data_IF_344261628393
#
_entry.id   IF_344261628393
#
_cell.length_a   1.000
_cell.length_b   1.000
_cell.length_c   1.000
_cell.angle_alpha   90.00
_cell.angle_beta   90.00
_cell.angle_gamma   90.00
#
_symmetry.space_group_name_H-M   'P 1'
#
loop_
_entity.id
_entity.type
_entity.pdbx_description
1 polymer ?
#
# COMPACT_ATOMS: atom_id res chain seq x y z
N UNK A 1 15.01 14.39 21.22
CA UNK A 1 14.61 13.08 20.74
C UNK A 1 14.20 13.12 19.67
N UNK A 2 14.66 12.24 17.97
CA UNK A 2 14.22 11.99 17.37
C UNK A 2 13.05 11.20 16.94
N UNK A 3 11.80 12.11 16.41
CA UNK A 3 10.58 10.85 16.01
C UNK A 3 10.34 11.29 14.63
N UNK A 4 10.83 10.04 13.97
CA UNK A 4 10.10 9.81 12.60
C UNK A 4 9.22 10.32 11.94
N UNK A 5 8.61 10.66 10.84
CA UNK A 5 7.50 10.68 10.22
C UNK A 5 7.38 9.54 9.19
N UNK A 6 5.96 9.54 8.69
CA UNK A 6 5.83 8.13 7.74
C UNK A 6 6.53 8.35 6.86
N UNK A 7 6.69 9.81 6.38
CA UNK A 7 7.63 9.49 5.01
C UNK A 7 9.25 9.32 4.91
N UNK A 8 10.07 9.39 6.46
CA UNK A 8 10.86 8.99 6.73
C UNK A 8 10.86 7.57 6.44
N UNK A 9 9.86 5.85 6.82
CA UNK A 9 9.91 4.77 6.86
C UNK A 9 9.13 4.19 5.34
N UNK A 10 8.33 5.53 4.57
CA UNK A 10 7.84 4.49 3.70
C UNK A 10 8.54 4.32 2.80
N UNK A 11 7.62 3.32 1.99
CA UNK A 11 8.37 3.35 0.66
C UNK A 11 7.98 3.78 -0.44
N UNK A 12 9.15 4.36 -1.45
CA UNK A 12 8.86 5.62 -2.59
C UNK A 12 9.76 5.32 -3.42
N UNK A 13 9.35 5.43 -4.57
CA UNK A 13 7.64 5.49 -5.24
C UNK A 13 6.84 4.28 -5.19
N UNK A 14 5.62 4.73 -4.97
CA UNK A 14 4.89 3.67 -4.76
C UNK A 14 4.21 2.95 -5.93
N UNK A 15 3.84 2.02 -6.02
CA UNK A 15 3.62 1.04 -7.45
C UNK A 15 2.28 1.54 -7.03
N UNK A 16 1.65 1.61 -8.28
CA UNK A 16 0.18 1.94 -8.14
C UNK A 16 -0.96 0.98 -9.73
N UNK A 17 -1.92 1.02 -9.75
CA UNK A 17 -2.69 0.69 -10.76
C UNK A 17 -3.90 1.23 -10.65
N UNK A 18 -4.83 1.27 -11.98
CA UNK A 18 -5.86 1.58 -12.01
C UNK A 18 -7.31 0.60 -12.18
N UNK A 19 -8.27 0.86 -11.84
CA UNK A 19 -9.34 -0.07 -11.31
C UNK A 19 -9.40 -1.13 -12.41
N UNK A 20 -9.15 -0.44 -13.55
CA UNK A 20 -9.54 -1.47 -14.58
C UNK A 20 -8.45 -2.69 -14.92
N UNK A 21 -7.66 -2.40 -14.34
CA UNK A 21 -5.96 -2.69 -14.62
C UNK A 21 -6.48 -4.80 -14.48
N UNK A 22 -6.08 -5.11 -15.23
CA UNK A 22 -6.78 -7.17 -15.38
C UNK A 22 -5.65 -7.30 -14.34
N UNK A 23 -6.27 -8.53 -13.45
CA UNK A 23 -5.71 -8.39 -11.98
C UNK A 23 -4.53 -9.69 -12.45
N UNK A 24 -4.77 -10.15 -13.37
CA UNK A 24 -3.66 -10.94 -13.75
C UNK A 24 -2.47 -10.20 -13.78
N UNK A 25 -2.43 -9.07 -14.41
CA UNK A 25 -1.28 -7.75 -14.90
C UNK A 25 -0.82 -7.11 -13.72
N UNK A 26 -1.83 -6.84 -12.20
CA UNK A 26 -1.71 -6.49 -10.99
C UNK A 26 -0.92 -7.59 -10.13
N UNK A 27 -1.11 -8.93 -10.99
CA UNK A 27 -0.44 -10.20 -9.74
C UNK A 27 0.64 -10.11 -9.86
N UNK A 28 1.25 -10.35 -11.38
CA UNK A 28 2.55 -10.48 -11.93
C UNK A 28 3.21 -9.12 -11.68
N UNK A 29 2.39 -7.54 -11.80
CA UNK A 29 3.57 -6.37 -11.44
C UNK A 29 3.80 -6.93 -9.95
N UNK A 30 3.12 -7.43 -8.66
CA UNK A 30 3.65 -7.93 -7.42
C UNK A 30 4.67 -8.95 -7.24
N UNK A 31 4.82 -9.77 -7.92
CA UNK A 31 5.73 -10.97 -8.19
C UNK A 31 7.15 -10.31 -8.74
N UNK A 32 7.19 -9.52 -9.69
CA UNK A 32 7.96 -9.02 -10.65
C UNK A 32 9.20 -7.95 -9.49
N UNK A 33 8.13 -7.10 -8.74
CA UNK A 33 8.27 -5.93 -7.83
C UNK A 33 8.51 -6.77 -6.10
N UNK A 34 8.75 -7.94 -6.07
CA UNK A 34 8.56 -8.31 -4.92
C UNK A 34 7.70 -7.66 -3.75
N UNK A 35 6.71 -7.43 -3.76
CA UNK A 35 5.95 -6.30 -3.08
C UNK A 35 4.47 -6.80 -2.75
N UNK A 36 3.79 -6.58 -1.40
CA UNK A 36 2.64 -6.97 -1.39
C UNK A 36 1.46 -6.92 -1.40
N UNK A 37 1.30 -5.45 -2.19
CA UNK A 37 -0.02 -4.53 -2.11
C UNK A 37 0.18 -3.70 -3.23
N UNK A 38 -0.64 -2.75 -3.95
CA UNK A 38 -0.45 -1.85 -5.18
C UNK A 38 -1.85 -1.20 -4.47
N UNK A 39 -1.76 0.03 -4.82
CA UNK A 39 -2.79 1.02 -4.66
C UNK A 39 -3.87 1.34 -5.74
N UNK A 40 -4.88 1.16 -5.57
CA UNK A 40 -5.49 1.65 -6.61
C UNK A 40 -5.84 2.97 -6.81
N UNK A 41 -5.65 3.73 -8.13
CA UNK A 41 -5.79 5.03 -7.98
C UNK A 41 -6.55 5.42 -9.21
N UNK A 42 -7.22 6.67 -8.93
CA UNK A 42 -8.21 7.52 -10.13
C UNK A 42 -7.22 7.93 -10.89
N UNK A 43 -8.05 8.77 -12.04
CA UNK A 43 -6.96 9.62 -12.88
C UNK A 43 -6.41 11.04 -12.12
N UNK A 44 -6.69 11.27 -10.51
CA UNK A 44 -5.59 12.37 -10.21
C UNK A 44 -4.59 11.45 -9.42
N UNK A 45 -4.41 10.38 -9.36
CA UNK A 45 -3.71 9.73 -8.63
C UNK A 45 -3.99 9.19 -6.65
N UNK A 46 -5.25 10.10 -6.90
CA UNK A 46 -5.85 9.45 -5.44
C UNK A 46 -6.43 8.26 -5.12
N UNK A 47 -6.12 7.84 -3.89
CA UNK A 47 -6.14 6.22 -3.60
C UNK A 47 -8.00 5.71 -3.57
N UNK A 48 -8.28 4.54 -4.50
CA UNK A 48 -9.58 4.33 -4.85
C UNK A 48 -9.59 3.31 -4.09
N UNK A 49 -8.62 2.91 -3.55
CA UNK A 49 -8.85 1.14 -3.49
C UNK A 49 -7.06 0.31 -3.18
N UNK A 50 -6.80 -0.70 -2.76
CA UNK A 50 -5.95 -0.97 -2.58
C UNK A 50 -5.77 -2.64 -3.14
N UNK A 51 -5.15 -3.43 -3.45
CA UNK A 51 -5.16 -4.90 -4.20
C UNK A 51 -4.07 -5.29 -3.12
N UNK A 52 -4.24 -6.38 -2.68
CA UNK A 52 -2.65 -7.31 -1.84
C UNK A 52 -2.55 -9.04 -1.95
N UNK A 53 -1.59 -9.41 -1.69
CA UNK A 53 -1.55 -10.65 -1.74
C UNK A 53 -2.48 -11.68 -1.57
N UNK A 54 -3.25 -11.31 -0.44
CA UNK A 54 -4.11 -11.90 -0.16
C UNK A 54 -5.19 -11.81 -1.10
N UNK A 55 -5.65 -10.95 -1.41
CA UNK A 55 -6.41 -10.53 -1.88
C UNK A 55 -7.20 -11.59 -3.51
N UNK A 56 -5.34 -11.51 -4.05
CA UNK A 56 -5.30 -12.75 -4.82
C UNK A 56 -5.16 -14.18 -4.66
N UNK A 57 -5.19 -14.41 -3.19
CA UNK A 57 -5.53 -15.84 -2.82
C UNK A 57 -6.72 -15.91 -2.74
N UNK A 58 -7.38 -14.95 -2.10
CA UNK A 58 -8.60 -15.47 -2.04
C UNK A 58 -9.74 -15.68 -2.85
N UNK A 59 -9.24 -14.91 -4.60
CA UNK A 59 -9.58 -14.96 -5.84
C UNK A 59 -9.69 -16.61 -6.18
N UNK A 60 -8.37 -17.14 -6.23
CA UNK A 60 -7.39 -18.02 -6.45
C UNK A 60 -8.89 -19.60 -5.23
N UNK A 61 -8.79 -18.83 -4.30
CA UNK A 61 -9.75 -19.92 -3.00
C UNK A 61 -11.03 -20.17 -3.85
N UNK A 62 -11.59 -18.53 -4.35
CA UNK A 62 -12.79 -18.93 -4.78
C UNK A 62 -13.09 -19.52 -6.26
N UNK A 63 -12.19 -19.84 -6.83
CA UNK A 63 -11.97 -20.29 -8.33
C UNK A 63 -12.51 -19.48 -9.10
N UNK A 64 -11.94 -18.37 -9.30
CA UNK A 64 -12.94 -17.15 -10.02
C UNK A 64 -11.73 -17.27 -10.92
N UNK A 65 -11.97 -16.63 -12.34
CA UNK A 65 -10.92 -16.39 -13.55
C UNK A 65 -10.50 -15.43 -13.35
N UNK A 66 -9.00 -15.58 -13.84
CA UNK A 66 -8.04 -14.36 -13.73
C UNK A 66 -8.07 -13.55 -15.51
N UNK A 67 -8.73 -14.45 -16.01
CA UNK A 67 -8.65 -13.83 -17.49
C UNK A 67 -9.47 -12.64 -17.61
N UNK A 68 -10.78 -12.62 -16.87
CA UNK A 68 -11.84 -11.49 -17.29
C UNK A 68 -11.75 -10.54 -16.13
N UNK A 69 -10.95 -10.84 -15.46
CA UNK A 69 -11.61 -10.20 -13.69
C UNK A 69 -10.48 -8.65 -13.67
N UNK A 70 -10.88 -8.11 -13.42
CA UNK A 70 -10.37 -6.74 -12.68
C UNK A 70 -9.78 -6.16 -11.79
N UNK A 71 -9.37 -5.44 -11.64
CA UNK A 71 -8.92 -5.09 -10.09
C UNK A 71 -9.75 -4.44 -9.20
N UNK A 72 -10.96 -3.91 -9.98
CA UNK A 72 -11.93 -3.29 -9.47
C UNK A 72 -12.72 -4.31 -8.16
N UNK A 73 -12.63 -5.39 -9.25
CA UNK A 73 -13.65 -6.57 -8.65
C UNK A 73 -13.07 -6.92 -7.43
N UNK A 74 -11.82 -7.19 -6.93
CA UNK A 74 -11.59 -7.29 -6.06
C UNK A 74 -10.66 -6.93 -4.96
N UNK A 75 -10.41 -5.61 -5.45
CA UNK A 75 -9.83 -4.53 -4.45
C UNK A 75 -10.47 -4.10 -2.87
N UNK A 76 -9.87 -4.22 -2.12
CA UNK A 76 -10.29 -3.29 -0.67
C UNK A 76 -11.09 -1.71 -0.88
N UNK A 77 -12.34 -1.46 -0.91
CA UNK A 77 -12.39 0.09 -1.33
C UNK A 77 -12.19 0.92 -0.10
N UNK A 78 -12.08 0.25 1.04
CA UNK A 78 -12.50 1.19 2.55
C UNK A 78 -10.98 1.69 2.82
N UNK A 79 -10.39 2.59 2.01
CA UNK A 79 -8.84 2.87 2.29
C UNK A 79 -8.16 3.56 3.47
N UNK A 80 -7.80 3.30 4.06
CA UNK A 80 -6.81 3.74 5.14
C UNK A 80 -5.65 4.56 4.57
N UNK A 81 -5.74 5.83 5.38
CA UNK A 81 -4.38 6.53 4.57
C UNK A 81 -4.20 7.62 5.63
N UNK A 82 -2.69 8.04 5.04
CA UNK A 82 -2.21 8.72 6.09
C UNK A 82 -1.00 10.03 5.48
N UNK A 83 -1.06 10.88 5.73
CA UNK A 83 -0.10 12.07 5.16
C UNK A 83 1.16 11.49 5.88
N UNK A 84 2.08 12.03 4.90
CA UNK A 84 3.58 11.25 5.26
C UNK A 84 4.18 12.50 6.27
N UNK A 85 3.43 13.35 6.98
CA UNK A 85 4.17 14.37 7.91
C UNK A 85 3.46 13.47 9.50
N UNK A 86 2.64 12.68 9.45
CA UNK A 86 2.27 11.93 10.49
C UNK A 86 3.26 11.35 11.31
N UNK A 87 2.85 11.75 12.61
CA UNK A 87 4.01 10.23 13.21
C UNK A 87 4.12 9.39 13.34
N UNK A 88 4.99 8.58 13.03
CA UNK A 88 5.43 6.55 12.41
C UNK A 88 4.26 6.44 13.46
N UNK A 89 4.22 6.43 14.95
CA UNK A 89 3.64 5.95 15.89
C UNK A 89 2.03 5.96 16.23
N UNK A 90 1.71 6.85 15.09
CA UNK A 90 0.35 7.07 15.46
C UNK A 90 -0.22 6.48 13.68
N UNK A 91 0.58 5.57 13.11
CA UNK A 91 0.18 5.00 11.67
C UNK A 91 0.28 4.02 12.29
N UNK A 92 1.37 3.16 12.89
CA UNK A 92 1.47 2.28 13.63
C UNK A 92 0.43 1.79 14.80
N UNK A 93 -0.01 2.84 15.21
CA UNK A 93 -1.52 2.53 15.82
C UNK A 93 -2.29 2.26 14.92
N UNK A 94 -2.68 2.91 14.08
CA UNK A 94 -3.83 2.52 13.28
C UNK A 94 -3.66 1.49 12.09
N UNK A 95 -2.85 1.19 11.58
CA UNK A 95 -2.60 -0.32 11.29
C UNK A 95 -2.67 -1.42 12.07
N UNK A 96 -2.57 -1.54 13.42
CA UNK A 96 -2.89 -2.03 14.68
C UNK A 96 -4.24 -2.20 14.85
N UNK A 97 -4.60 -1.16 14.85
CA UNK A 97 -6.30 -0.93 15.44
C UNK A 97 -7.11 -1.65 14.28
N UNK A 98 -6.99 -1.20 12.87
CA UNK A 98 -7.73 -1.61 11.82
C UNK A 98 -7.44 -3.14 11.11
N UNK A 99 -6.26 -4.05 11.72
CA UNK A 99 -5.65 -4.94 11.30
C UNK A 99 -5.33 -5.04 9.95
N UNK A 100 -4.49 -3.52 9.47
CA UNK A 100 -4.03 -3.55 8.32
C UNK A 100 -2.71 -3.69 8.28
N UNK A 101 -1.48 -3.86 6.72
CA UNK A 101 -0.07 -4.43 7.03
C UNK A 101 -0.11 -3.34 6.03
N UNK A 102 -0.99 -2.43 5.42
CA UNK A 102 -0.51 -1.56 4.24
C UNK A 102 -1.15 -0.21 4.61
N UNK A 103 -0.54 0.98 4.12
CA UNK A 103 -0.94 2.07 4.83
C UNK A 103 -0.41 3.15 3.21
N UNK A 104 -1.43 3.42 2.77
CA UNK A 104 -1.11 4.71 1.63
C UNK A 104 -0.60 5.92 2.34
N UNK A 105 0.48 6.23 1.86
CA UNK A 105 0.98 7.67 2.58
C UNK A 105 0.64 8.65 1.46
N UNK A 106 -0.37 9.71 1.63
CA UNK A 106 -0.84 10.81 0.52
C UNK A 106 -0.10 11.80 0.66
N UNK A 107 -0.35 12.95 -0.16
CA UNK A 107 -0.31 14.42 -0.34
C UNK A 107 -0.96 15.14 0.06
N UNK A 108 -0.71 16.15 0.67
CA UNK A 108 -1.72 17.55 0.79
C UNK A 108 -3.15 17.68 -0.14
N UNK A 109 -2.64 16.88 -1.53
CA UNK A 109 -4.22 17.37 -2.05
C UNK A 109 -4.59 15.62 -2.51
N UNK A 110 -4.38 14.93 -1.76
CA UNK A 110 -4.73 13.05 -1.41
C UNK A 110 -3.99 12.46 -2.79
N UNK A 111 -3.04 12.83 -3.36
CA UNK A 111 -2.14 11.85 -3.86
C UNK A 111 -1.70 11.28 -3.48
N UNK A 112 -1.58 9.93 -3.42
CA UNK A 112 -0.49 8.70 -3.15
C UNK A 112 0.59 8.98 -3.67
N UNK A 113 1.72 9.07 -2.46
CA UNK A 113 3.34 9.60 -2.63
C UNK A 113 3.82 8.14 -2.03
N UNK A 114 3.80 7.38 -1.67
CA UNK A 114 4.37 6.53 -0.77
C UNK A 114 3.47 5.42 -0.31
N UNK A 115 3.85 4.31 0.81
CA UNK A 115 3.03 3.23 1.25
C UNK A 115 4.19 2.65 2.04
N UNK A 116 2.86 2.75 3.84
CA UNK A 116 4.24 2.48 5.04
C UNK A 116 3.51 1.26 4.90
N UNK A 117 4.07 -0.12 5.40
CA UNK A 117 4.23 -1.41 5.27
C UNK A 117 4.82 -2.07 6.95
N UNK A 118 4.01 -3.16 7.17
CA UNK A 118 4.85 -3.54 8.56
C UNK A 118 6.39 -4.03 8.13
N UNK A 119 6.15 -4.48 6.93
CA UNK A 119 7.91 -4.85 6.76
C UNK A 119 8.67 -3.22 6.79
N UNK A 120 8.14 -2.03 6.76
CA UNK A 120 8.98 -0.66 6.68
C UNK A 120 8.97 -0.63 8.41
N UNK A 121 7.75 -1.08 9.38
CA UNK A 121 7.95 -0.32 10.32
C UNK A 121 9.28 -1.35 11.23
N UNK A 122 9.47 -2.61 10.71
CA UNK A 122 10.23 -3.92 11.16
C UNK A 122 11.21 -3.34 10.65
N UNK A 123 12.19 -2.69 9.62
CA UNK A 123 13.22 -2.10 9.03
C UNK A 123 13.66 -1.33 10.09
N UNK A 124 12.58 -0.53 10.40
CA UNK A 124 13.07 0.82 11.54
C UNK A 124 13.63 0.17 12.49
N UNK A 125 13.38 -0.86 12.81
CA UNK A 125 14.00 -1.44 13.89
C UNK A 125 15.90 -2.12 14.38
N UNK A 126 15.79 -2.39 12.79
CA UNK A 126 16.99 -3.02 12.24
C UNK A 126 18.17 -1.59 12.35
N UNK A 127 19.66 -1.86 13.44
CA UNK A 127 20.27 -1.35 13.82
C UNK A 127 21.37 -0.76 12.44
N UNK A 128 20.53 -1.15 10.63
CA UNK A 128 21.10 -0.47 9.71
C UNK A 128 20.33 0.31 9.16
N UNK A 129 18.69 0.90 9.67
CA UNK A 129 18.03 1.87 9.58
C UNK A 129 18.52 2.88 9.18
N UNK A 130 18.26 3.37 8.17
CA UNK A 130 18.12 5.16 8.00
C UNK A 130 16.86 5.64 7.50
N UNK A 131 16.37 7.04 7.61
CA UNK A 131 15.45 7.85 7.30
C UNK A 131 15.79 7.84 5.86
N UNK A 132 14.14 8.07 5.25
CA UNK A 132 14.42 8.66 3.40
C UNK A 132 15.01 9.94 3.73
N UNK A 133 15.40 10.28 2.70
CA UNK A 133 15.51 11.85 2.14
C UNK A 133 14.37 12.54 2.45
N UNK A 134 14.31 14.18 3.36
CA UNK A 134 13.51 14.73 3.45
C UNK A 134 13.51 15.32 2.24
#
# INVERSE_FOLDING_TARGET
MYAPSVGHLMSSPVQTVTPETPIHDAAETMLDRDIGSLVVVDEDDRPEGILTTTDCVALVAGQDSTDDTLVAEHMTTEVETVVADAAVQDAANRMMTNRIHHLPAVSDNDSVIGILTTTDLTAYLSPDWTPNPS
#
